data_IF_395113765192
#
_entry.id   IF_395113765192
#
_cell.length_a   1.000
_cell.length_b   1.000
_cell.length_c   1.000
_cell.angle_alpha   90.00
_cell.angle_beta   90.00
_cell.angle_gamma   90.00
#
_symmetry.space_group_name_H-M   'P 1'
#
loop_
_entity.id
_entity.type
_entity.pdbx_description
1 polymer ?
#
# COMPACT_ATOMS: atom_id res chain seq x y z
N UNK A 1 -22.36 2.34 12.79
CA UNK A 1 -22.25 3.09 14.12
C UNK A 1 -22.08 4.22 14.01
N UNK A 2 -22.73 5.42 15.11
CA UNK A 2 -22.92 6.66 15.01
C UNK A 2 -21.17 7.92 14.65
N UNK A 3 -20.26 6.51 15.33
CA UNK A 3 -18.81 7.14 14.82
C UNK A 3 -18.29 6.94 13.84
N UNK A 4 -18.71 6.08 13.13
CA UNK A 4 -17.98 5.45 11.76
C UNK A 4 -18.67 7.23 10.39
N UNK A 5 -17.71 7.68 9.69
CA UNK A 5 -17.74 8.66 8.79
C UNK A 5 -16.75 8.24 7.48
N UNK A 6 -16.93 7.63 6.47
CA UNK A 6 -16.41 7.70 5.20
C UNK A 6 -16.45 7.94 4.12
N UNK A 7 -16.00 8.60 3.23
CA UNK A 7 -16.35 9.12 2.04
C UNK A 7 -15.07 8.27 1.10
N UNK A 8 -15.77 8.08 -0.63
CA UNK A 8 -14.68 7.37 -1.60
C UNK A 8 -15.03 8.79 -2.56
N UNK A 9 -14.07 8.63 -3.27
CA UNK A 9 -14.22 10.05 -4.47
C UNK A 9 -13.59 9.04 -5.82
N UNK A 10 -14.57 9.00 -7.08
CA UNK A 10 -13.15 8.63 -8.02
C UNK A 10 -13.74 9.50 -9.30
N UNK A 11 -12.27 9.76 -9.74
CA UNK A 11 -12.43 10.53 -10.95
C UNK A 11 -11.72 10.17 -11.68
N UNK A 12 -12.41 9.64 -13.44
CA UNK A 12 -11.73 9.09 -14.55
C UNK A 12 -12.08 10.46 -15.98
N UNK A 13 -11.00 10.18 -16.88
CA UNK A 13 -11.40 10.84 -17.98
C UNK A 13 -10.09 10.62 -18.63
N UNK A 14 -10.45 10.14 -19.71
CA UNK A 14 -10.16 9.91 -21.55
C UNK A 14 -10.28 10.27 -22.36
N UNK A 15 -9.35 11.20 -22.90
CA UNK A 15 -9.66 11.62 -24.36
C UNK A 15 -7.86 11.12 -25.58
N UNK A 16 -8.49 11.18 -26.49
CA UNK A 16 -8.20 11.22 -27.98
C UNK A 16 -7.56 12.26 -28.82
N UNK A 17 -6.30 12.17 -28.41
CA UNK A 17 -5.92 13.29 -29.94
C UNK A 17 -4.66 12.78 -31.17
N UNK A 18 -5.53 12.82 -32.45
CA UNK A 18 -4.54 12.04 -33.85
C UNK A 18 -4.17 10.66 -32.77
N UNK A 19 -2.99 10.66 -33.03
CA UNK A 19 -2.23 8.78 -32.64
C UNK A 19 -2.07 8.27 -31.03
N UNK A 20 -2.50 9.65 -30.56
CA UNK A 20 -2.45 9.60 -28.71
C UNK A 20 -3.71 9.26 -28.32
N UNK A 21 -3.28 8.98 -27.04
CA UNK A 21 -4.49 8.68 -26.07
C UNK A 21 -4.21 8.98 -24.64
N UNK A 22 -4.83 9.72 -23.98
CA UNK A 22 -4.98 10.24 -22.10
C UNK A 22 -5.73 9.77 -21.61
N UNK A 23 -5.09 9.31 -20.22
CA UNK A 23 -6.10 8.61 -19.09
C UNK A 23 -5.45 9.44 -17.90
N UNK A 24 -6.43 9.77 -17.18
CA UNK A 24 -6.31 9.77 -15.82
C UNK A 24 -6.99 9.31 -15.02
N UNK A 25 -6.76 8.52 -13.53
CA UNK A 25 -7.90 7.91 -12.94
C UNK A 25 -7.66 8.69 -11.50
N UNK A 26 -8.12 9.18 -10.79
CA UNK A 26 -8.15 9.58 -9.68
C UNK A 26 -9.20 8.51 -8.65
N UNK A 27 -8.61 8.04 -7.19
CA UNK A 27 -9.05 7.33 -6.35
C UNK A 27 -8.78 8.11 -5.20
N UNK A 28 -10.12 8.57 -4.62
CA UNK A 28 -9.56 8.63 -2.71
C UNK A 28 -10.26 8.00 -2.07
N UNK A 29 -10.00 7.76 -0.75
CA UNK A 29 -10.80 6.91 0.48
C UNK A 29 -10.39 7.96 1.22
N UNK A 30 -11.12 8.24 2.23
CA UNK A 30 -11.26 8.79 3.87
C UNK A 30 -12.17 7.86 4.62
N UNK A 31 -12.09 7.89 6.04
CA UNK A 31 -12.59 7.07 6.58
C UNK A 31 -12.14 7.69 8.19
N UNK A 32 -13.20 8.19 9.17
CA UNK A 32 -12.83 7.65 10.25
C UNK A 32 -13.58 7.15 10.95
N UNK A 33 -13.17 6.02 12.10
CA UNK A 33 -13.68 5.19 12.49
C UNK A 33 -13.17 5.14 13.64
N UNK A 34 -14.28 3.86 14.88
CA UNK A 34 -13.28 3.75 15.94
C UNK A 34 -13.52 2.22 15.69
N UNK A 35 -12.63 2.00 16.42
CA UNK A 35 -12.21 0.22 16.79
C UNK A 35 -12.70 -0.61 18.07
N UNK A 36 -12.98 -1.50 17.70
CA UNK A 36 -13.16 -2.70 19.14
C UNK A 36 -12.86 -3.95 18.60
N UNK A 37 -11.66 -4.37 19.43
CA UNK A 37 -11.16 -5.33 18.90
C UNK A 37 -11.72 -6.93 20.40
N UNK A 38 -12.07 -7.99 19.93
CA UNK A 38 -12.16 -8.38 21.34
C UNK A 38 -11.23 -9.98 20.72
N UNK A 39 -10.78 -10.32 21.37
CA UNK A 39 -9.92 -11.42 21.32
C UNK A 39 -9.64 -12.53 22.62
N UNK A 40 -10.11 -13.51 22.46
CA UNK A 40 -9.44 -14.68 23.50
C UNK A 40 -7.80 -15.36 22.86
N UNK A 41 -7.41 -15.20 23.86
CA UNK A 41 -5.80 -15.56 23.69
C UNK A 41 -5.33 -16.62 24.89
N UNK A 42 -4.83 -17.88 24.01
CA UNK A 42 -4.29 -19.04 25.15
C UNK A 42 -2.73 -19.07 25.19
N UNK A 43 -2.34 -18.64 26.05
CA UNK A 43 -0.49 -19.06 26.40
C UNK A 43 -0.29 -20.45 26.64
N UNK A 44 0.93 -21.01 26.07
CA UNK A 44 1.26 -22.25 26.54
C UNK A 44 2.77 -21.97 27.11
N UNK A 45 2.74 -22.27 28.31
CA UNK A 45 4.01 -22.05 29.22
C UNK A 45 5.02 -23.07 29.67
N UNK A 46 5.21 -24.06 29.43
CA UNK A 46 5.56 -25.39 29.55
C UNK A 46 4.34 -26.31 29.89
N UNK A 47 4.33 -26.12 31.49
CA UNK A 47 3.20 -26.83 32.20
C UNK A 47 1.45 -26.55 32.02
N UNK A 48 1.94 -25.16 32.21
CA UNK A 48 0.86 -24.05 32.50
C UNK A 48 0.26 -23.81 30.69
N UNK A 49 -1.04 -23.44 31.24
CA UNK A 49 -2.11 -22.49 29.95
C UNK A 49 -2.78 -21.66 30.88
N UNK A 50 -2.41 -20.35 30.27
CA UNK A 50 -3.03 -19.02 30.46
C UNK A 50 -3.81 -18.75 29.39
N UNK A 51 -5.21 -17.97 29.66
CA UNK A 51 -6.27 -18.22 29.15
C UNK A 51 -6.54 -16.29 29.49
N UNK A 52 -6.05 -15.58 28.31
CA UNK A 52 -6.38 -14.01 28.48
C UNK A 52 -7.69 -13.70 27.69
N UNK A 53 -8.34 -12.55 28.07
CA UNK A 53 -8.97 -12.29 27.27
C UNK A 53 -9.08 -10.38 27.13
N UNK A 54 -9.27 -10.26 25.77
CA UNK A 54 -8.50 -8.80 25.59
C UNK A 54 -9.91 -8.21 24.71
N UNK A 55 -10.33 -7.22 25.06
CA UNK A 55 -11.45 -6.60 24.96
C UNK A 55 -10.80 -5.16 24.50
N UNK A 56 -11.72 -4.53 23.39
CA UNK A 56 -11.00 -2.65 23.13
C UNK A 56 -12.46 -2.38 23.78
N UNK A 57 -11.58 -0.71 24.19
CA UNK A 57 -12.69 -0.11 24.62
C UNK A 57 -12.69 1.17 23.26
N UNK A 58 -14.11 1.06 23.13
CA UNK A 58 -14.51 1.35 21.33
C UNK A 58 -14.22 3.05 21.17
N UNK A 59 -14.88 4.13 22.30
CA UNK A 59 -14.59 5.23 22.24
C UNK A 59 -13.54 5.95 22.63
N UNK A 60 -12.49 4.89 23.08
CA UNK A 60 -11.18 5.58 23.22
C UNK A 60 -9.96 4.79 21.91
N UNK A 61 -11.13 4.55 21.18
CA UNK A 61 -9.60 4.25 19.71
C UNK A 61 -10.15 4.21 18.59
N UNK A 62 -10.22 5.81 18.77
CA UNK A 62 -10.47 6.78 17.13
C UNK A 62 -9.20 6.06 16.74
N UNK A 63 -9.78 6.25 14.88
CA UNK A 63 -8.87 5.94 13.73
C UNK A 63 -9.07 6.61 12.62
N UNK A 64 -8.41 7.26 11.85
CA UNK A 64 -8.05 8.58 10.85
C UNK A 64 -7.39 7.68 9.52
N UNK A 65 -8.11 7.51 8.46
CA UNK A 65 -7.46 6.95 7.03
C UNK A 65 -7.32 8.06 5.64
N UNK A 66 -6.69 8.25 5.21
CA UNK A 66 -6.78 8.72 4.04
C UNK A 66 -6.07 7.79 2.54
N UNK A 67 -6.34 7.51 1.35
CA UNK A 67 -5.63 6.83 0.79
C UNK A 67 -6.19 7.77 -0.50
N UNK A 68 -5.04 7.73 -1.23
CA UNK A 68 -5.21 8.16 -2.81
C UNK A 68 -3.99 7.77 -3.78
N UNK A 69 -4.93 6.96 -4.68
CA UNK A 69 -4.37 6.58 -5.93
C UNK A 69 -4.55 7.46 -7.18
N UNK A 70 -3.69 7.66 -7.87
CA UNK A 70 -3.30 8.49 -9.19
C UNK A 70 -3.14 7.70 -10.14
N UNK A 71 -3.56 7.67 -11.30
CA UNK A 71 -3.16 6.50 -12.24
C UNK A 71 -3.11 7.65 -13.77
N UNK A 72 -1.68 7.50 -14.57
CA UNK A 72 -1.80 8.55 -15.44
C UNK A 72 -1.61 7.44 -17.01
N UNK A 73 -2.06 7.68 -17.50
CA UNK A 73 -1.89 6.86 -19.12
C UNK A 73 -1.54 7.93 -20.01
N UNK A 74 -0.68 7.70 -21.17
CA UNK A 74 -0.25 7.93 -21.88
C UNK A 74 0.36 6.64 -23.18
N UNK A 75 -0.79 7.12 -24.00
CA UNK A 75 -0.27 5.96 -25.29
C UNK A 75 -0.34 6.40 -26.51
N UNK A 76 1.22 6.49 -27.55
CA UNK A 76 0.80 6.85 -28.99
C UNK A 76 1.64 5.63 -29.74
N UNK A 77 0.49 5.35 -30.97
CA UNK A 77 0.84 4.82 -32.01
C UNK A 77 0.49 5.10 -33.55
N UNK A 78 1.59 4.49 -33.97
CA UNK A 78 1.64 5.24 -35.61
C UNK A 78 1.78 3.39 -35.77
N UNK A 79 0.43 3.19 -36.62
CA UNK A 79 0.48 1.93 -37.45
C UNK A 79 1.67 2.01 -38.30
N UNK A 80 1.92 -0.06 -38.41
CA UNK A 80 3.17 0.58 -38.68
C UNK A 80 4.51 0.85 -38.04
N UNK A 81 4.79 1.72 -37.47
CA UNK A 81 6.34 1.80 -37.27
C UNK A 81 6.40 2.34 -35.79
N UNK A 82 5.31 2.64 -34.52
CA UNK A 82 6.00 2.20 -33.57
C UNK A 82 4.59 2.07 -32.18
N UNK A 83 4.95 1.89 -31.08
CA UNK A 83 4.09 2.14 -29.84
C UNK A 83 4.93 2.40 -28.86
N UNK A 84 4.16 3.64 -28.54
CA UNK A 84 4.87 4.34 -26.75
C UNK A 84 3.64 4.19 -25.87
N UNK A 85 4.17 3.72 -25.18
CA UNK A 85 3.17 3.56 -24.00
C UNK A 85 4.12 4.41 -22.40
N UNK A 86 3.01 5.08 -21.99
CA UNK A 86 3.98 5.93 -20.61
C UNK A 86 2.69 5.43 -19.43
N UNK A 87 2.97 4.87 -18.48
CA UNK A 87 2.07 4.61 -17.40
C UNK A 87 2.92 5.09 -15.96
N UNK A 88 1.99 6.56 -15.45
CA UNK A 88 2.40 7.06 -13.92
C UNK A 88 1.66 6.98 -12.92
N UNK A 89 1.98 5.85 -12.30
CA UNK A 89 0.77 5.48 -10.67
C UNK A 89 2.14 6.07 -9.53
N UNK A 90 0.93 6.33 -8.39
CA UNK A 90 1.11 7.05 -7.60
C UNK A 90 0.07 6.40 -6.31
N UNK A 91 0.31 5.67 -5.60
CA UNK A 91 -0.22 5.63 -4.26
C UNK A 91 0.04 6.24 -2.86
N UNK A 92 -0.58 7.21 -2.54
CA UNK A 92 -0.55 7.96 -1.11
C UNK A 92 -1.67 7.24 -0.31
N UNK A 93 -1.00 7.18 0.96
CA UNK A 93 -1.65 6.39 2.01
C UNK A 93 -1.28 7.31 3.42
N UNK A 94 -1.90 7.63 3.92
CA UNK A 94 -1.93 8.69 5.08
C UNK A 94 -2.90 8.03 6.47
N UNK A 95 -2.41 7.61 7.58
CA UNK A 95 -3.09 7.29 8.33
C UNK A 95 -2.32 8.63 9.85
N UNK A 96 -2.91 9.42 10.23
CA UNK A 96 -2.29 10.47 11.47
C UNK A 96 -2.66 9.73 12.67
N UNK A 97 -3.33 9.38 12.97
CA UNK A 97 -3.95 8.50 13.82
C UNK A 97 -4.88 6.93 13.82
N UNK A 98 -4.13 5.66 14.73
CA UNK A 98 -4.84 4.79 14.82
C UNK A 98 -4.64 4.32 16.07
N UNK A 99 -5.71 5.06 17.12
CA UNK A 99 -5.44 4.61 18.19
C UNK A 99 -6.38 3.11 18.90
N UNK A 100 -5.62 2.35 19.81
CA UNK A 100 -6.05 1.27 20.54
C UNK A 100 -6.08 1.32 21.72
N UNK A 101 -7.48 1.48 22.56
CA UNK A 101 -7.24 1.16 23.81
C UNK A 101 -8.21 -0.21 24.37
N UNK A 102 -7.33 -1.27 25.04
CA UNK A 102 -7.80 -2.45 25.37
C UNK A 102 -7.45 -3.03 26.74
N UNK A 103 -8.55 -3.53 27.08
CA UNK A 103 -8.86 -4.12 28.72
C UNK A 103 -7.85 -5.64 28.15
N UNK A 104 -7.48 -6.15 29.30
CA UNK A 104 -7.12 -7.03 29.17
C UNK A 104 -7.34 -8.20 30.67
N UNK A 105 -7.10 -9.62 30.62
CA UNK A 105 -7.27 -9.85 32.47
C UNK A 105 -7.10 -11.82 31.73
N UNK A 106 -6.18 -12.27 32.71
CA UNK A 106 -6.37 -13.61 32.65
C UNK A 106 -7.81 -13.76 32.97
N UNK A 107 -8.39 -15.30 32.19
CA UNK A 107 -9.49 -16.00 32.89
C UNK A 107 -9.43 -15.92 34.36
N UNK A 108 -10.12 -15.96 35.09
CA UNK A 108 -10.57 -16.00 36.60
C UNK A 108 -9.73 -14.93 37.46
N UNK A 109 -9.21 -14.16 36.70
CA UNK A 109 -8.19 -13.36 37.88
C UNK A 109 -9.35 -11.51 37.44
N UNK A 110 -9.02 -11.31 38.94
CA UNK A 110 -9.79 -9.79 39.30
C UNK A 110 -9.09 -8.76 38.48
N UNK A 111 -7.58 -8.66 38.64
CA UNK A 111 -6.91 -8.19 38.07
C UNK A 111 -6.98 -7.85 36.47
N UNK A 112 -6.90 -6.39 36.12
CA UNK A 112 -7.13 -6.37 34.54
C UNK A 112 -5.78 -5.41 34.42
N UNK A 113 -5.09 -5.32 33.01
CA UNK A 113 -4.31 -4.14 32.61
C UNK A 113 -4.59 -3.52 31.44
N UNK A 114 -4.61 -2.64 31.29
CA UNK A 114 -5.01 -1.62 30.20
C UNK A 114 -3.72 -1.51 28.93
N UNK A 115 -3.72 -1.81 27.83
CA UNK A 115 -2.92 -1.61 26.90
C UNK A 115 -3.26 -0.61 26.09
N UNK A 116 -2.79 0.41 25.66
CA UNK A 116 -3.20 1.35 24.79
C UNK A 116 -1.80 1.83 23.61
N UNK A 117 -2.21 1.32 21.99
CA UNK A 117 -1.59 1.44 20.95
C UNK A 117 -1.82 2.89 20.58
N UNK A 118 -0.72 3.88 19.97
CA UNK A 118 -1.32 4.72 18.68
C UNK A 118 0.29 4.76 17.74
N UNK A 119 -0.82 4.61 16.45
CA UNK A 119 -0.02 4.10 15.07
C UNK A 119 -0.52 5.17 14.33
N UNK A 120 0.84 5.85 13.92
CA UNK A 120 0.45 6.85 12.52
C UNK A 120 1.68 6.28 11.49
N UNK A 121 0.71 5.85 10.26
CA UNK A 121 1.20 5.55 9.58
C UNK A 121 1.15 6.78 8.15
N UNK A 122 2.69 7.17 7.27
CA UNK A 122 2.55 7.47 5.86
C UNK A 122 3.07 6.46 5.06
N UNK A 123 2.89 6.69 3.84
CA UNK A 123 3.56 6.03 2.63
C UNK A 123 2.84 6.47 1.06
N UNK A 124 4.08 6.69 0.39
CA UNK A 124 3.84 6.90 -0.88
C UNK A 124 4.84 5.99 -1.57
N UNK A 125 4.23 5.41 -3.17
CA UNK A 125 4.54 4.84 -3.53
C UNK A 125 4.56 5.30 -5.36
N UNK A 126 5.64 5.97 -5.73
CA UNK A 126 5.69 6.43 -7.83
C UNK A 126 5.87 4.83 -8.30
N UNK A 127 5.15 4.95 -9.36
CA UNK A 127 5.61 4.13 -10.15
C UNK A 127 5.97 4.61 -11.78
N UNK A 128 6.50 4.43 -12.79
CA UNK A 128 6.66 4.87 -13.75
C UNK A 128 6.79 3.54 -14.86
N UNK A 129 6.30 3.17 -15.80
CA UNK A 129 6.21 2.29 -16.84
C UNK A 129 6.47 2.75 -18.02
N UNK A 130 7.34 2.41 -18.69
CA UNK A 130 7.52 2.75 -20.31
C UNK A 130 7.81 1.80 -20.89
N UNK A 131 6.49 1.97 -22.21
CA UNK A 131 7.02 0.65 -22.89
C UNK A 131 7.37 1.26 -24.76
N UNK A 132 7.94 0.81 -25.15
CA UNK A 132 8.47 1.69 -26.56
C UNK A 132 8.47 -0.04 -27.37
N UNK A 133 7.78 -0.06 -28.67
CA UNK A 133 7.93 -1.00 -29.70
C UNK A 133 7.95 -0.07 -30.93
N UNK A 134 9.42 -0.60 -31.79
CA UNK A 134 9.45 -0.06 -32.91
C UNK A 134 9.41 -1.58 -34.10
N UNK A 135 8.23 -0.94 -34.91
CA UNK A 135 8.61 -1.84 -35.96
C UNK A 135 9.70 -1.60 -37.22
N UNK A 136 10.55 -2.38 -37.39
CA UNK A 136 11.65 -2.28 -38.75
C UNK A 136 11.21 -3.00 -39.88
N UNK A 137 12.00 -2.34 -41.10
CA UNK A 137 11.29 -3.67 -42.29
C UNK A 137 12.45 -4.84 -41.93
N UNK A 138 11.71 -5.64 -43.32
CA UNK A 138 12.22 -7.14 -43.11
C UNK A 138 11.63 -7.79 -42.13
N UNK A 139 10.23 -7.22 -41.48
CA UNK A 139 9.46 -8.06 -40.17
C UNK A 139 10.39 -8.46 -38.84
N UNK A 140 11.22 -7.09 -38.61
CA UNK A 140 11.99 -7.37 -37.27
C UNK A 140 11.20 -6.55 -36.39
N UNK A 141 11.41 -6.14 -35.26
CA UNK A 141 10.94 -5.53 -33.96
C UNK A 141 11.71 -5.37 -33.27
N UNK A 142 12.02 -4.02 -32.16
CA UNK A 142 12.47 -3.73 -31.13
C UNK A 142 11.61 -2.86 -30.23
N UNK A 143 11.68 -3.48 -29.19
CA UNK A 143 11.15 -4.12 -27.96
C UNK A 143 11.99 -3.25 -26.62
N UNK A 144 11.35 -2.17 -25.90
CA UNK A 144 12.11 -1.42 -25.09
C UNK A 144 11.09 -1.25 -23.84
N UNK A 145 11.51 -2.01 -22.31
CA UNK A 145 10.82 -1.65 -21.32
C UNK A 145 11.29 -1.54 -20.33
N UNK A 146 11.16 0.06 -19.26
CA UNK A 146 11.84 0.03 -18.14
C UNK A 146 10.49 0.60 -17.24
N UNK A 147 10.73 0.13 -16.01
CA UNK A 147 10.12 0.25 -14.92
C UNK A 147 11.01 0.85 -13.38
N UNK A 148 10.14 1.94 -13.18
CA UNK A 148 11.38 2.43 -12.00
C UNK A 148 9.65 2.78 -11.06
N UNK A 149 10.47 2.25 -9.50
CA UNK A 149 9.49 2.40 -8.36
C UNK A 149 10.22 2.81 -7.34
N UNK A 150 9.45 3.88 -6.45
CA UNK A 150 9.95 4.41 -5.30
C UNK A 150 8.73 3.97 -4.37
N UNK A 151 9.35 3.14 -2.66
CA UNK A 151 8.49 3.18 -2.38
C UNK A 151 9.22 3.75 -0.43
N UNK A 152 8.47 5.06 -0.20
CA UNK A 152 8.62 5.46 0.87
C UNK A 152 7.75 4.94 1.99
N UNK A 153 8.20 4.96 3.80
CA UNK A 153 7.34 4.45 4.25
C UNK A 153 7.71 5.11 5.77
N UNK A 154 6.80 5.81 6.34
CA UNK A 154 7.21 6.19 7.42
C UNK A 154 6.12 5.48 9.18
N UNK A 155 6.50 5.33 9.51
CA UNK A 155 5.61 4.36 11.09
C UNK A 155 6.16 5.07 12.12
N UNK A 156 5.36 5.35 13.06
CA UNK A 156 5.72 6.01 14.28
C UNK A 156 4.36 5.42 15.74
N UNK A 157 5.09 4.04 16.33
CA UNK A 157 4.42 3.20 16.82
C UNK A 157 5.06 3.34 18.66
N UNK A 158 3.31 3.91 18.91
CA UNK A 158 3.69 4.03 20.31
C UNK A 158 2.88 2.84 21.46
N UNK A 159 3.47 2.02 21.94
CA UNK A 159 2.87 1.40 22.86
C UNK A 159 2.93 1.41 24.07
N UNK A 160 2.18 1.53 24.95
CA UNK A 160 2.20 0.81 26.74
C UNK A 160 1.39 0.51 26.91
N UNK A 161 2.05 -0.08 28.16
CA UNK A 161 0.81 -1.39 29.09
C UNK A 161 1.07 -0.63 30.81
N UNK A 162 -0.13 -0.48 31.23
CA UNK A 162 -0.14 0.32 32.51
C UNK A 162 -1.18 -0.92 33.21
N UNK A 163 -1.28 -0.65 34.72
CA UNK A 163 -2.19 -1.13 35.39
C UNK A 163 -3.23 0.24 36.32
N UNK A 164 -1.93 1.19 36.28
CA UNK A 164 -2.46 2.23 36.89
C UNK A 164 -1.84 3.19 35.65
N UNK A 165 -2.48 4.55 35.68
CA UNK A 165 -2.06 5.21 34.82
C UNK A 165 -0.60 6.11 35.33
N UNK A 166 -0.10 5.78 36.37
CA UNK A 166 1.20 6.17 37.37
C UNK A 166 2.27 5.14 37.30
N UNK A 167 2.42 4.02 37.18
CA UNK A 167 2.95 2.88 36.87
C UNK A 167 2.96 2.06 35.37
N UNK A 168 3.80 2.69 34.73
CA UNK A 168 3.61 1.81 33.46
C UNK A 168 4.42 0.34 33.32
N UNK A 169 3.83 -0.45 33.06
CA UNK A 169 4.67 -2.13 32.72
C UNK A 169 5.31 -2.49 31.14
N UNK A 170 4.60 -1.19 30.48
CA UNK A 170 5.59 -0.91 29.06
C UNK A 170 5.44 0.21 28.92
N UNK A 171 6.26 0.54 28.01
CA UNK A 171 6.61 2.19 27.17
C UNK A 171 7.38 1.68 26.25
N UNK A 172 6.92 1.18 25.09
CA UNK A 172 7.73 0.86 23.81
C UNK A 172 7.69 2.22 22.57
N UNK A 173 8.62 2.93 22.09
CA UNK A 173 8.14 3.13 20.97
C UNK A 173 8.94 3.32 19.65
N UNK A 174 8.15 2.37 18.60
CA UNK A 174 8.49 2.14 17.34
C UNK A 174 8.73 3.37 16.38
N UNK A 175 9.97 3.05 15.55
CA UNK A 175 10.07 4.67 14.31
C UNK A 175 10.51 3.78 13.64
N UNK A 176 10.41 3.74 12.31
CA UNK A 176 10.35 3.48 10.72
C UNK A 176 9.86 4.05 10.20
N UNK A 177 11.64 4.27 9.41
CA UNK A 177 11.52 5.17 8.25
C UNK A 177 12.37 4.64 7.10
N UNK A 178 12.06 4.45 5.94
CA UNK A 178 12.66 3.55 5.36
C UNK A 178 12.26 3.77 3.53
N UNK A 179 12.84 3.37 2.65
CA UNK A 179 13.06 3.51 1.71
C UNK A 179 13.47 2.58 0.29
N UNK A 180 12.98 2.13 -0.63
CA UNK A 180 12.77 1.76 -1.18
C UNK A 180 12.76 1.79 -2.91
N UNK A 181 14.07 1.36 -3.75
CA UNK A 181 13.84 2.07 -5.10
C UNK A 181 13.94 1.14 -5.81
N UNK A 182 13.71 0.99 -7.24
CA UNK A 182 14.09 -0.36 -8.16
C UNK A 182 13.85 0.29 -9.25
N UNK A 183 15.18 -0.10 -10.40
CA UNK A 183 14.70 0.16 -11.56
C UNK A 183 14.93 -1.27 -12.51
N UNK A 184 14.30 -1.25 -13.77
CA UNK A 184 14.22 -2.48 -14.13
C UNK A 184 14.23 -2.20 -15.67
N UNK A 185 15.32 -2.41 -16.50
CA UNK A 185 15.13 -2.04 -18.15
C UNK A 185 14.95 -3.92 -18.38
N UNK A 186 14.70 -3.96 -19.47
CA UNK A 186 14.36 -5.01 -20.66
C UNK A 186 14.30 -4.43 -22.37
N UNK A 187 15.01 -4.60 -23.02
CA UNK A 187 15.11 -4.73 -24.16
C UNK A 187 15.20 -6.16 -25.23
N UNK A 188 14.48 -6.46 -26.12
CA UNK A 188 13.97 -7.41 -27.04
C UNK A 188 14.20 -6.98 -28.34
N UNK A 189 14.99 -7.87 -29.07
CA UNK A 189 14.99 -7.86 -30.69
C UNK A 189 13.86 -8.82 -30.88
N UNK A 190 13.17 -9.08 -32.20
CA UNK A 190 12.55 -10.01 -32.73
C UNK A 190 12.66 -9.90 -34.21
N UNK A 191 12.65 -11.17 -34.91
CA UNK A 191 12.89 -11.28 -36.45
C UNK A 191 12.12 -12.51 -36.85
N UNK A 192 11.06 -12.08 -37.48
CA UNK A 192 10.01 -13.51 -37.96
C UNK A 192 10.79 -13.77 -39.45
N UNK A 193 10.83 -15.09 -39.89
CA UNK A 193 10.95 -15.64 -40.97
C UNK A 193 9.37 -16.31 -41.31
N UNK A 194 9.84 -16.78 -42.43
CA UNK A 194 8.56 -17.37 -43.37
C UNK A 194 8.06 -18.40 -42.10
N UNK A 195 8.85 -18.95 -41.55
CA UNK A 195 8.38 -20.11 -40.48
C UNK A 195 8.73 -20.43 -39.41
N UNK A 196 9.72 -19.05 -38.90
CA UNK A 196 10.45 -18.95 -37.73
C UNK A 196 10.40 -17.77 -37.12
N UNK A 197 10.15 -17.63 -35.92
CA UNK A 197 10.72 -16.42 -35.16
C UNK A 197 12.13 -16.38 -34.02
N UNK A 198 12.67 -16.00 -34.28
CA UNK A 198 14.00 -15.70 -33.84
C UNK A 198 13.67 -14.49 -32.64
N UNK A 199 14.16 -14.44 -31.35
CA UNK A 199 13.89 -13.56 -30.48
C UNK A 199 15.37 -13.58 -29.47
N UNK A 200 15.69 -12.64 -28.87
CA UNK A 200 16.60 -12.38 -28.23
C UNK A 200 16.74 -11.29 -26.96
N UNK A 201 16.90 -11.18 -25.90
CA UNK A 201 16.54 -10.08 -25.38
C UNK A 201 18.08 -10.26 -23.96
N UNK A 202 17.90 -9.15 -22.99
CA UNK A 202 18.18 -8.50 -22.08
C UNK A 202 17.51 -7.78 -20.71
N UNK A 203 17.67 -8.21 -19.51
CA UNK A 203 16.94 -7.45 -18.67
C UNK A 203 17.91 -7.42 -17.58
#
# INVERSE_FOLDING_TARGET
SPHTLWGENFLSAKFNYKNSEWGIDYFNKNGKYHSRLESHETFYLGDRTIDRIKEGIEDESPSLSFINNLNLTYNLTKADKYVFNAIFRNNLSNAPYQNELNKMWAVGSTESIYSYVNNHTSSYSPALDLYFQHTLPHQQSIQVNVTGTLIHTKNNRKYKEYKDENAPLADIQTLVDGDKRSVIGEAIYEKNFKEVKLSGGAR
#
